data_IF_402691571016
#
_entry.id   IF_402691571016
#
_cell.length_a   1.000
_cell.length_b   1.000
_cell.length_c   1.000
_cell.angle_alpha   90.00
_cell.angle_beta   90.00
_cell.angle_gamma   90.00
#
_symmetry.space_group_name_H-M   'P 1'
#
loop_
_entity.id
_entity.type
_entity.pdbx_description
1 polymer ?
#
# COMPACT_ATOMS: atom_id res chain seq x y z
N UNK A 1 -7.94 -31.30 4.81
CA UNK A 1 -9.41 -30.14 4.08
C UNK A 1 -10.65 -30.57 4.81
N UNK A 2 -11.21 -29.46 5.40
CA UNK A 2 -12.71 -29.74 5.57
C UNK A 2 -13.81 -29.33 4.83
N UNK A 3 -14.72 -29.85 4.91
CA UNK A 3 -16.03 -29.80 4.17
C UNK A 3 -16.87 -29.43 4.85
N UNK A 4 -17.71 -28.26 4.76
CA UNK A 4 -18.55 -27.79 6.00
C UNK A 4 -19.97 -28.43 5.61
N UNK A 5 -20.43 -28.55 4.32
CA UNK A 5 -21.80 -28.81 4.01
C UNK A 5 -21.79 -30.43 4.98
N UNK A 6 -20.73 -31.22 4.79
CA UNK A 6 -20.75 -32.69 5.30
C UNK A 6 -20.11 -32.95 6.94
N UNK A 7 -19.73 -32.04 7.42
CA UNK A 7 -18.84 -31.43 8.38
C UNK A 7 -17.38 -32.99 8.65
N UNK A 8 -16.99 -33.14 7.80
CA UNK A 8 -16.22 -34.33 7.31
C UNK A 8 -14.32 -33.17 7.59
N UNK A 9 -13.39 -33.96 7.97
CA UNK A 9 -12.07 -33.28 7.63
C UNK A 9 -11.63 -34.24 7.27
N UNK A 10 -10.70 -34.25 6.10
CA UNK A 10 -9.74 -35.09 5.41
C UNK A 10 -8.48 -35.24 5.93
N UNK A 11 -7.34 -35.75 5.81
CA UNK A 11 -5.96 -35.63 6.24
C UNK A 11 -5.19 -35.12 4.57
N UNK A 12 -4.23 -34.23 4.78
CA UNK A 12 -3.71 -33.84 3.51
C UNK A 12 -2.01 -34.42 3.72
N UNK A 13 -1.81 -33.70 4.34
CA UNK A 13 -0.10 -34.05 4.94
C UNK A 13 0.41 -33.55 6.55
N UNK A 14 1.41 -34.20 6.55
CA UNK A 14 2.12 -33.04 8.15
C UNK A 14 3.86 -32.85 7.54
N UNK A 15 3.41 -31.58 7.71
CA UNK A 15 4.85 -30.77 7.86
C UNK A 15 5.90 -30.52 8.53
N UNK A 16 7.08 -31.55 8.29
CA UNK A 16 7.78 -31.59 9.22
C UNK A 16 8.89 -30.53 10.10
N UNK A 17 8.02 -29.40 9.66
CA UNK A 17 8.88 -27.63 10.07
C UNK A 17 7.75 -26.42 10.58
N UNK A 18 9.02 -25.88 11.28
CA UNK A 18 7.73 -24.78 11.83
C UNK A 18 7.34 -24.07 10.76
N UNK A 19 5.52 -23.66 10.61
CA UNK A 19 5.57 -23.01 9.92
C UNK A 19 5.79 -21.24 9.73
N UNK A 20 5.90 -20.26 8.68
CA UNK A 20 6.23 -18.87 9.02
C UNK A 20 4.81 -18.67 9.77
N UNK A 21 3.72 -18.38 9.36
CA UNK A 21 2.38 -18.28 10.28
C UNK A 21 2.15 -19.32 11.53
N UNK A 22 3.25 -19.48 12.10
CA UNK A 22 3.06 -19.70 13.59
C UNK A 22 2.74 -18.66 14.60
N UNK A 23 3.11 -17.26 14.15
CA UNK A 23 2.96 -16.17 15.06
C UNK A 23 1.24 -16.20 15.57
N UNK A 24 0.37 -16.32 14.36
CA UNK A 24 -0.69 -16.60 14.82
C UNK A 24 -1.09 -17.63 16.07
N UNK A 25 -0.41 -19.21 15.77
CA UNK A 25 -1.29 -19.65 16.80
C UNK A 25 -0.49 -19.28 18.28
N UNK A 26 0.69 -18.41 18.08
CA UNK A 26 1.68 -17.84 19.43
C UNK A 26 1.00 -16.98 20.38
N UNK A 27 0.08 -16.43 19.63
CA UNK A 27 -0.39 -14.87 19.71
C UNK A 27 -2.13 -15.66 20.83
N UNK A 28 -2.46 -16.43 19.90
CA UNK A 28 -3.59 -17.14 20.60
C UNK A 28 -3.44 -17.49 22.08
N UNK A 29 -2.35 -18.23 22.06
CA UNK A 29 -2.50 -19.18 23.05
C UNK A 29 -1.79 -18.40 23.95
N UNK A 30 -0.74 -17.42 23.53
CA UNK A 30 -0.09 -16.91 24.77
C UNK A 30 1.51 -17.00 24.82
N UNK A 31 2.42 -18.13 24.06
CA UNK A 31 2.98 -18.59 24.16
C UNK A 31 4.19 -18.67 22.87
N UNK A 32 5.18 -18.76 23.82
CA UNK A 32 6.54 -19.08 22.38
C UNK A 32 7.09 -20.21 21.97
N UNK A 33 7.02 -20.85 21.34
CA UNK A 33 7.25 -22.06 20.89
C UNK A 33 8.92 -22.61 20.58
N UNK A 34 9.18 -21.13 20.62
CA UNK A 34 10.77 -21.67 20.05
C UNK A 34 11.34 -21.61 21.82
N UNK A 35 10.85 -21.43 22.80
CA UNK A 35 10.79 -21.76 24.18
C UNK A 35 10.98 -23.15 24.49
N UNK A 36 10.38 -23.53 23.53
CA UNK A 36 10.12 -25.54 23.36
C UNK A 36 10.47 -26.61 22.73
N UNK A 37 12.16 -25.62 22.34
CA UNK A 37 12.40 -26.77 20.83
C UNK A 37 13.37 -27.73 21.66
N UNK A 38 13.80 -27.36 22.66
CA UNK A 38 14.52 -28.98 23.61
C UNK A 38 13.49 -28.83 24.98
N UNK A 39 12.47 -29.00 25.21
CA UNK A 39 11.65 -29.30 26.55
C UNK A 39 10.15 -29.59 25.72
N UNK A 40 9.54 -30.41 26.50
CA UNK A 40 8.26 -31.24 25.93
C UNK A 40 7.26 -30.48 26.34
N UNK A 41 6.08 -29.52 25.61
CA UNK A 41 5.36 -28.79 25.76
C UNK A 41 4.29 -28.95 26.61
N UNK A 42 4.06 -28.63 27.71
CA UNK A 42 3.42 -29.18 28.87
C UNK A 42 2.02 -29.22 28.69
N UNK A 43 1.63 -30.88 28.46
CA UNK A 43 0.17 -31.19 28.14
C UNK A 43 -1.08 -30.57 28.65
N UNK A 44 -1.38 -29.97 29.92
CA UNK A 44 -1.94 -28.94 31.05
C UNK A 44 -2.22 -27.46 29.94
N UNK A 45 -1.26 -27.48 29.33
CA UNK A 45 -1.36 -26.68 28.22
C UNK A 45 -1.45 -25.88 27.01
N UNK A 46 -2.13 -27.39 26.50
CA UNK A 46 -2.20 -27.45 24.75
C UNK A 46 -3.70 -27.10 24.91
N UNK A 47 -4.52 -26.62 25.85
CA UNK A 47 -5.88 -26.82 25.81
C UNK A 47 -6.06 -24.94 26.15
N UNK A 48 -6.03 -24.03 25.12
CA UNK A 48 -6.37 -22.63 25.77
C UNK A 48 -7.69 -22.56 25.24
N UNK A 49 -8.54 -21.96 26.13
CA UNK A 49 -10.16 -21.17 26.05
C UNK A 49 -9.59 -20.23 26.08
N UNK A 50 -9.05 -19.34 25.00
CA UNK A 50 -9.15 -17.70 24.98
C UNK A 50 -9.84 -17.40 23.39
N UNK A 51 -10.90 -16.65 23.88
CA UNK A 51 -11.43 -16.01 22.96
C UNK A 51 -10.95 -14.93 22.36
N UNK A 52 -9.30 -15.22 22.04
CA UNK A 52 -8.50 -14.72 20.93
C UNK A 52 -8.75 -14.66 19.53
N UNK A 53 -9.12 -14.01 18.29
CA UNK A 53 -8.92 -14.39 17.03
C UNK A 53 -7.70 -13.63 16.60
N UNK A 54 -6.84 -14.37 15.70
CA UNK A 54 -5.56 -13.37 14.83
C UNK A 54 -5.97 -13.98 13.73
N UNK A 55 -5.29 -12.92 12.40
CA UNK A 55 -5.52 -12.31 11.65
C UNK A 55 -3.76 -12.17 10.94
N UNK A 56 -3.16 -13.19 10.34
CA UNK A 56 -2.06 -12.88 9.77
C UNK A 56 -2.06 -11.95 8.20
N UNK A 57 -1.18 -11.48 7.74
CA UNK A 57 -1.23 -11.36 6.16
C UNK A 57 0.08 -11.55 6.07
N UNK A 58 1.04 -11.68 4.85
CA UNK A 58 1.82 -11.74 4.32
C UNK A 58 1.91 -10.87 3.35
N UNK A 59 3.20 -9.76 3.85
CA UNK A 59 3.56 -8.83 2.87
C UNK A 59 4.69 -9.04 1.64
N UNK A 60 4.29 -9.02 0.35
CA UNK A 60 4.99 -9.55 -0.75
C UNK A 60 5.42 -7.83 -1.89
N UNK A 61 6.17 -8.39 -2.52
CA UNK A 61 6.34 -8.22 -3.67
C UNK A 61 5.92 -8.26 -5.10
N UNK A 62 4.68 -8.73 -5.20
CA UNK A 62 4.07 -9.00 -6.20
C UNK A 62 3.00 -8.62 -6.13
N UNK A 63 2.98 -8.35 -7.85
CA UNK A 63 2.05 -7.07 -8.42
C UNK A 63 0.53 -7.67 -8.74
N UNK A 64 -0.63 -7.51 -8.44
CA UNK A 64 -2.15 -8.24 -8.34
C UNK A 64 -2.44 -8.11 -9.69
N UNK A 65 -1.84 -6.52 -10.38
CA UNK A 65 -2.64 -6.31 -11.80
C UNK A 65 -1.72 -7.00 -12.96
N UNK A 66 -0.68 -7.63 -12.81
CA UNK A 66 0.27 -8.50 -13.60
C UNK A 66 0.06 -9.91 -13.15
N UNK A 67 -0.93 -10.14 -11.96
CA UNK A 67 -1.39 -11.74 -12.01
C UNK A 67 -0.52 -12.58 -11.23
N UNK A 68 0.02 -11.56 -9.85
CA UNK A 68 0.69 -11.75 -9.24
C UNK A 68 2.09 -12.23 -9.28
N UNK A 69 2.82 -11.51 -10.87
CA UNK A 69 4.42 -11.89 -10.92
C UNK A 69 5.04 -10.93 -9.46
N UNK A 70 6.39 -11.86 -9.27
CA UNK A 70 7.69 -11.40 -8.29
C UNK A 70 7.98 -10.14 -9.15
N UNK A 71 8.16 -9.31 -8.17
CA UNK A 71 9.09 -8.05 -8.70
C UNK A 71 9.80 -7.86 -7.52
N UNK A 72 11.48 -7.72 -8.09
CA UNK A 72 12.70 -7.26 -7.29
C UNK A 72 12.74 -5.80 -7.87
N UNK A 73 13.16 -4.95 -6.90
CA UNK A 73 13.88 -3.28 -6.40
C UNK A 73 13.90 -3.44 -4.80
N UNK A 74 14.23 -1.80 -4.90
CA UNK A 74 14.79 -0.97 -3.64
C UNK A 74 13.66 -0.68 -2.76
N UNK A 75 13.55 -0.78 -1.37
CA UNK A 75 12.61 -0.33 -0.84
C UNK A 75 13.35 1.15 -0.64
N UNK A 76 12.13 2.11 -0.60
CA UNK A 76 12.74 3.59 -0.35
C UNK A 76 12.21 4.16 1.20
N UNK A 77 11.12 3.80 1.34
CA UNK A 77 10.38 3.27 2.65
C UNK A 77 9.41 2.85 3.41
N UNK A 78 9.73 2.54 3.86
CA UNK A 78 8.64 1.03 5.36
C UNK A 78 8.79 1.73 6.14
N UNK A 79 7.19 2.35 6.59
CA UNK A 79 6.93 2.96 7.84
C UNK A 79 5.69 2.20 8.21
N UNK A 80 5.69 1.08 9.49
CA UNK A 80 4.97 0.62 9.77
C UNK A 80 4.55 0.78 11.09
N UNK A 81 3.35 1.25 11.93
CA UNK A 81 3.19 1.96 13.01
C UNK A 81 2.37 1.05 13.56
N UNK A 82 2.78 -0.34 14.83
CA UNK A 82 2.96 -1.12 15.32
C UNK A 82 1.39 -0.66 16.59
N UNK A 83 0.70 -1.02 16.78
CA UNK A 83 -0.36 -1.04 18.21
C UNK A 83 -0.37 -1.99 18.91
N UNK A 84 -1.38 -1.80 20.28
CA UNK A 84 -0.94 -3.22 20.75
C UNK A 84 -1.74 -4.40 20.65
N UNK A 85 -2.95 -3.72 19.10
CA UNK A 85 -3.75 -4.98 18.59
C UNK A 85 -2.89 -5.66 17.27
N UNK A 86 -2.35 -4.65 17.05
CA UNK A 86 -1.26 -5.33 15.51
C UNK A 86 0.13 -5.16 15.60
N UNK A 87 1.28 -6.01 15.29
CA UNK A 87 2.34 -6.16 14.91
C UNK A 87 2.53 -6.47 13.84
N UNK A 88 3.61 -6.55 13.45
CA UNK A 88 4.60 -7.22 12.77
C UNK A 88 6.23 -7.16 12.09
N UNK A 89 6.99 -7.37 11.38
CA UNK A 89 8.56 -7.83 11.33
C UNK A 89 8.25 -7.71 9.65
N UNK A 90 9.48 -7.33 9.46
CA UNK A 90 9.93 -6.93 7.71
C UNK A 90 11.84 -7.42 7.51
N UNK A 91 11.73 -8.50 6.75
CA UNK A 91 13.54 -8.75 6.03
C UNK A 91 13.98 -7.81 5.46
N UNK A 92 13.33 -6.74 5.30
CA UNK A 92 14.04 -5.31 4.66
C UNK A 92 13.99 -3.99 5.52
N UNK A 93 14.62 -3.00 5.43
CA UNK A 93 14.19 -1.98 6.29
C UNK A 93 14.06 -0.63 4.97
N UNK A 94 13.98 0.48 5.65
CA UNK A 94 14.26 1.74 4.38
C UNK A 94 15.47 1.15 4.02
N UNK A 95 15.92 1.95 2.69
CA UNK A 95 16.93 1.58 1.72
C UNK A 95 17.47 0.32 1.60
N UNK A 96 16.85 -0.42 1.99
CA UNK A 96 16.87 -2.35 2.13
C UNK A 96 16.65 -2.65 -0.01
N UNK A 97 16.59 -3.99 -0.51
CA UNK A 97 16.50 -4.20 -1.74
C UNK A 97 15.86 -5.70 -1.66
N UNK A 98 14.64 -6.23 -2.40
CA UNK A 98 14.36 -7.42 -2.51
C UNK A 98 14.98 -8.12 -3.85
N UNK A 99 16.08 -8.54 -3.57
CA UNK A 99 16.81 -8.99 -4.99
C UNK A 99 15.87 -10.47 -5.59
N UNK A 100 16.20 -10.95 -6.84
CA UNK A 100 15.48 -11.84 -7.66
C UNK A 100 16.08 -13.15 -7.34
N UNK A 101 17.04 -13.60 -6.05
CA UNK A 101 16.92 -14.67 -5.17
C UNK A 101 16.54 -14.22 -4.00
N UNK A 102 15.64 -13.34 -3.66
CA UNK A 102 14.72 -13.36 -2.23
C UNK A 102 13.27 -13.98 -2.63
N UNK A 103 12.71 -14.28 -1.30
CA UNK A 103 11.27 -14.50 -1.49
C UNK A 103 10.85 -13.41 -1.62
N UNK A 104 9.78 -13.53 -2.52
CA UNK A 104 8.47 -12.05 -2.62
C UNK A 104 8.18 -11.96 -0.99
N UNK A 105 8.13 -12.75 -0.41
CA UNK A 105 7.68 -12.42 1.18
C UNK A 105 9.05 -11.32 1.90
N UNK A 106 8.76 -9.91 2.10
CA UNK A 106 9.21 -9.54 2.85
C UNK A 106 8.74 -9.12 4.15
N UNK A 107 7.83 -8.81 4.21
CA UNK A 107 7.20 -9.11 5.38
C UNK A 107 5.90 -9.77 5.96
N UNK A 108 5.21 -9.82 7.27
CA UNK A 108 4.15 -10.16 7.58
C UNK A 108 3.90 -9.50 8.92
N UNK A 109 2.56 -9.33 8.44
CA UNK A 109 1.65 -8.67 9.72
C UNK A 109 0.79 -9.39 10.27
N UNK A 110 0.30 -9.12 11.71
CA UNK A 110 -0.27 -9.93 12.52
C UNK A 110 -1.50 -8.89 13.36
N UNK A 111 -2.68 -9.44 13.30
CA UNK A 111 -3.34 -8.31 13.94
C UNK A 111 -4.43 -9.45 14.85
N UNK A 112 -4.83 -9.02 16.48
CA UNK A 112 -5.59 -9.98 17.08
C UNK A 112 -6.55 -9.18 17.57
N UNK A 113 -7.30 -9.73 17.99
CA UNK A 113 -9.02 -9.43 18.19
C UNK A 113 -9.73 -10.03 19.15
N UNK A 114 -10.77 -9.77 19.63
CA UNK A 114 -11.54 -10.74 20.80
C UNK A 114 -12.94 -11.30 20.31
N UNK A 115 -12.96 -10.77 18.83
CA UNK A 115 -13.71 -11.22 17.30
C UNK A 115 -12.75 -11.70 16.17
N UNK A 116 -13.32 -12.40 15.27
CA UNK A 116 -12.54 -11.94 13.91
C UNK A 116 -13.23 -10.97 13.07
N UNK A 117 -14.17 -10.11 13.38
CA UNK A 117 -14.68 -8.97 12.55
C UNK A 117 -13.72 -7.43 13.44
N UNK A 118 -13.05 -7.68 14.88
CA UNK A 118 -12.41 -6.83 15.55
C UNK A 118 -10.72 -7.02 14.84
N UNK A 119 -10.00 -8.38 15.21
CA UNK A 119 -8.92 -8.49 13.94
C UNK A 119 -9.24 -8.40 12.88
N UNK A 120 -10.03 -8.30 11.95
CA UNK A 120 -9.90 -7.94 10.74
C UNK A 120 -10.24 -6.56 10.34
N UNK A 121 -10.92 -5.69 11.12
CA UNK A 121 -10.96 -4.43 11.38
C UNK A 121 -9.27 -3.60 11.79
N UNK A 122 -8.67 -3.97 13.08
CA UNK A 122 -7.66 -4.00 13.06
C UNK A 122 -6.38 -4.08 12.15
N UNK A 123 -6.41 -5.75 11.67
CA UNK A 123 -5.57 -5.27 10.35
C UNK A 123 -5.38 -4.50 9.29
N UNK A 124 -7.22 -4.09 9.38
CA UNK A 124 -7.72 -3.39 7.70
C UNK A 124 -6.59 -2.06 8.00
N UNK A 125 -6.66 -1.36 9.48
CA UNK A 125 -6.46 0.00 9.61
C UNK A 125 -4.90 0.22 9.25
N UNK A 126 -4.28 -1.03 9.68
CA UNK A 126 -2.79 -1.25 9.98
C UNK A 126 -2.42 -1.30 8.43
N UNK A 127 -2.77 -1.95 7.49
CA UNK A 127 -2.73 -1.64 6.34
C UNK A 127 -2.79 -0.68 5.64
N UNK A 128 -4.11 0.43 5.85
CA UNK A 128 -4.20 1.62 5.51
C UNK A 128 -3.26 2.35 5.62
N UNK A 129 -2.60 2.32 7.13
CA UNK A 129 -1.47 3.19 7.62
C UNK A 129 -0.11 2.58 7.57
N UNK A 130 0.32 1.74 6.91
CA UNK A 130 1.43 1.27 6.46
C UNK A 130 2.07 2.27 5.06
N UNK A 131 3.27 3.01 5.22
CA UNK A 131 3.65 3.39 4.36
C UNK A 131 4.73 2.37 3.47
N UNK A 132 4.29 2.32 2.34
CA UNK A 132 5.45 1.50 1.71
C UNK A 132 5.66 2.09 0.45
N UNK A 133 6.98 2.74 0.03
CA UNK A 133 7.27 2.98 -1.29
C UNK A 133 8.46 2.30 -1.36
N UNK A 134 8.10 2.11 -2.53
CA UNK A 134 9.31 1.21 -3.21
C UNK A 134 8.97 1.32 -4.69
N UNK A 135 9.98 0.59 -5.68
CA UNK A 135 10.68 0.07 -7.16
C UNK A 135 9.77 -0.41 -7.63
N UNK A 136 8.97 -1.66 -6.76
CA UNK A 136 8.07 -2.30 -6.82
C UNK A 136 6.62 -2.31 -6.44
N UNK A 137 5.62 -3.15 -7.44
CA UNK A 137 4.30 -2.65 -7.04
C UNK A 137 4.17 -3.95 -5.89
N UNK A 138 3.28 -3.81 -4.75
CA UNK A 138 2.76 -4.59 -3.64
C UNK A 138 1.65 -5.13 -3.77
N UNK A 139 1.19 -6.07 -2.84
CA UNK A 139 -0.69 -6.58 -2.73
C UNK A 139 -1.18 -5.68 -1.89
N UNK A 140 -0.61 -4.63 -1.10
CA UNK A 140 -1.08 -4.03 0.13
C UNK A 140 -2.52 -3.67 0.02
N UNK A 141 -2.77 -2.86 -1.49
CA UNK A 141 -3.53 -2.33 -1.51
C UNK A 141 -4.84 -3.28 -2.10
N UNK A 142 -4.06 -4.53 -2.27
CA UNK A 142 -5.58 -5.63 -3.19
C UNK A 142 -5.95 -6.34 -1.74
N UNK A 143 -4.95 -6.53 -0.64
CA UNK A 143 -5.07 -6.94 1.14
C UNK A 143 -6.56 -6.35 1.30
N UNK A 144 -6.33 -4.97 1.46
CA UNK A 144 -7.29 -4.05 2.12
C UNK A 144 -8.42 -4.31 1.43
N UNK A 145 -8.81 -4.31 -0.18
CA UNK A 145 -10.11 -5.08 -0.82
C UNK A 145 -10.29 -6.26 -0.59
N UNK A 146 -9.48 -7.45 -0.21
CA UNK A 146 -10.05 -8.90 0.17
C UNK A 146 -10.75 -8.42 1.43
N UNK A 147 -10.18 -7.59 2.60
CA UNK A 147 -10.15 -8.00 3.97
C UNK A 147 -11.78 -7.23 3.89
N UNK A 148 -11.97 -5.93 2.96
CA UNK A 148 -13.38 -5.68 2.70
C UNK A 148 -14.90 -6.49 2.03
N UNK A 149 -14.04 -7.32 1.60
CA UNK A 149 -15.27 -8.34 0.84
C UNK A 149 -16.16 -8.95 1.64
N UNK A 150 -17.18 -8.90 1.54
CA UNK A 150 -18.13 -9.79 2.15
C UNK A 150 -18.36 -10.95 2.43
N UNK A 151 -17.53 -11.90 1.37
CA UNK A 151 -17.81 -13.24 1.17
C UNK A 151 -16.36 -13.82 2.04
N UNK A 152 -15.43 -12.83 2.50
CA UNK A 152 -14.25 -13.05 3.80
C UNK A 152 -14.79 -12.29 4.91
N UNK A 153 -15.60 -11.60 5.16
CA UNK A 153 -16.30 -10.78 6.36
C UNK A 153 -17.46 -12.21 7.06
N UNK A 154 -18.27 -12.65 6.09
CA UNK A 154 -18.79 -13.88 6.29
C UNK A 154 -18.26 -14.95 6.46
N UNK A 155 -17.37 -15.18 5.83
CA UNK A 155 -16.48 -16.62 6.47
C UNK A 155 -16.89 -17.51 5.38
N UNK A 156 -17.33 -17.09 4.31
CA UNK A 156 -18.18 -17.64 2.97
C UNK A 156 -16.66 -17.63 2.08
N UNK A 157 -15.93 -18.36 2.07
CA UNK A 157 -14.83 -18.86 1.18
C UNK A 157 -14.05 -20.03 1.00
N UNK A 158 -13.83 -20.35 0.05
CA UNK A 158 -13.12 -21.64 0.06
C UNK A 158 -11.26 -21.29 -0.80
N UNK A 159 -10.53 -22.34 -0.68
CA UNK A 159 -9.22 -22.58 -1.39
C UNK A 159 -8.98 -22.14 -2.55
N UNK A 160 -10.49 -21.98 -3.63
CA UNK A 160 -10.16 -21.66 -5.05
C UNK A 160 -10.82 -20.42 -5.23
N UNK A 161 -11.10 -19.63 -4.32
CA UNK A 161 -11.94 -18.61 -4.15
C UNK A 161 -11.38 -17.03 -4.74
N UNK A 162 -10.00 -17.20 -3.79
CA UNK A 162 -8.66 -16.24 -4.93
C UNK A 162 -8.52 -16.49 -5.96
N UNK A 163 -8.34 -17.45 -6.75
CA UNK A 163 -7.68 -18.17 -8.03
C UNK A 163 -9.14 -17.59 -8.84
N UNK A 164 -9.91 -17.85 -8.56
CA UNK A 164 -11.71 -17.07 -9.14
C UNK A 164 -11.54 -15.26 -9.48
N UNK A 165 -10.92 -14.81 -8.16
CA UNK A 165 -10.92 -13.58 -7.98
C UNK A 165 -9.92 -12.84 -9.02
N UNK A 166 -8.88 -13.69 -8.70
CA UNK A 166 -7.70 -12.96 -10.32
C UNK A 166 -7.86 -13.24 -11.45
N UNK A 167 -8.94 -14.69 -11.49
CA UNK A 167 -9.33 -14.84 -13.17
C UNK A 167 -10.56 -13.40 -13.48
N UNK A 168 -11.04 -13.34 -12.47
CA UNK A 168 -12.46 -11.94 -12.60
C UNK A 168 -11.67 -10.65 -12.96
N UNK A 169 -10.56 -10.80 -12.56
CA UNK A 169 -9.43 -9.10 -12.54
C UNK A 169 -10.27 -8.11 -11.53
N UNK A 170 -10.73 -8.99 -10.53
CA UNK A 170 -11.44 -8.01 -9.30
C UNK A 170 -10.49 -7.29 -8.58
N UNK A 171 -9.97 -5.95 -9.66
CA UNK A 171 -9.66 -4.55 -8.82
C UNK A 171 -10.11 -4.16 -7.49
N UNK A 172 -9.31 -4.09 -6.35
CA UNK A 172 -10.20 -4.03 -4.88
C UNK A 172 -9.44 -2.06 -4.82
N UNK A 173 -8.49 -1.75 -5.03
CA UNK A 173 -8.38 -0.11 -4.61
C UNK A 173 -9.46 0.79 -4.90
N UNK A 174 -9.94 1.72 -4.16
CA UNK A 174 -11.33 2.41 -4.67
C UNK A 174 -10.49 3.52 -5.34
N UNK A 175 -11.41 3.49 -6.50
CA UNK A 175 -10.86 4.76 -7.83
C UNK A 175 -11.38 5.85 -7.22
N UNK A 176 -10.19 6.88 -6.88
CA UNK A 176 -10.62 7.69 -6.79
C UNK A 176 -11.90 8.70 -8.04
N UNK A 177 -12.54 9.71 -7.64
CA UNK A 177 -13.29 9.84 -9.05
C UNK A 177 -12.12 10.70 -10.02
N UNK A 178 -12.97 10.19 -11.16
CA UNK A 178 -12.05 10.71 -12.28
C UNK A 178 -11.77 12.55 -12.41
N UNK A 179 -12.11 12.91 -12.17
CA UNK A 179 -12.27 14.81 -11.71
C UNK A 179 -11.14 14.72 -10.47
N UNK A 180 -10.88 14.26 -9.57
CA UNK A 180 -9.93 14.21 -8.34
C UNK A 180 -8.98 13.86 -8.71
N UNK A 181 -9.17 12.60 -9.70
CA UNK A 181 -7.51 11.92 -10.67
C UNK A 181 -6.52 12.88 -11.46
N UNK A 182 -7.48 13.54 -12.31
CA UNK A 182 -7.02 14.28 -12.88
C UNK A 182 -6.46 15.58 -12.80
N UNK A 183 -7.13 16.31 -11.85
CA UNK A 183 -7.10 17.83 -10.95
C UNK A 183 -5.79 17.56 -9.90
N UNK A 184 -5.23 16.16 -9.41
CA UNK A 184 -4.46 16.54 -8.84
C UNK A 184 -3.49 15.75 -9.21
N UNK A 185 -3.14 14.93 -10.69
CA UNK A 185 -1.81 14.68 -11.50
C UNK A 185 -1.57 15.98 -12.18
N UNK A 186 -2.60 17.03 -12.74
CA UNK A 186 -2.16 18.10 -13.11
C UNK A 186 -1.44 18.78 -12.77
N UNK A 187 -1.89 18.98 -11.04
CA UNK A 187 -1.65 20.01 -9.89
C UNK A 187 0.18 18.91 -9.98
N UNK A 188 -0.03 17.87 -9.56
CA UNK A 188 1.38 17.21 -9.16
C UNK A 188 2.43 17.15 -10.06
N UNK A 189 2.08 17.05 -11.72
CA UNK A 189 3.07 17.26 -12.42
C UNK A 189 3.37 19.02 -12.89
N UNK A 190 2.40 19.51 -12.82
CA UNK A 190 2.58 21.07 -13.12
C UNK A 190 3.68 21.30 -11.78
N UNK A 191 3.38 21.17 -10.47
CA UNK A 191 4.19 20.85 -9.89
C UNK A 191 5.90 21.15 -9.85
N UNK A 192 5.57 19.88 -10.34
CA UNK A 192 7.34 19.42 -10.51
C UNK A 192 7.83 20.01 -11.47
N UNK A 193 7.21 20.69 -12.33
CA UNK A 193 7.51 20.92 -13.66
C UNK A 193 8.09 22.62 -13.51
N UNK A 194 7.08 23.41 -13.02
CA UNK A 194 7.23 24.42 -12.34
C UNK A 194 8.29 24.59 -11.39
N UNK A 195 8.75 23.85 -10.23
CA UNK A 195 9.61 23.46 -9.31
C UNK A 195 11.07 23.17 -9.75
N UNK A 196 11.06 22.57 -11.02
CA UNK A 196 12.49 22.19 -11.52
C UNK A 196 13.09 23.47 -12.46
N UNK A 197 12.15 23.76 -13.15
CA UNK A 197 12.08 25.28 -13.47
C UNK A 197 13.46 25.98 -12.81
N UNK A 198 12.70 26.87 -11.68
CA UNK A 198 12.98 27.52 -10.89
C UNK A 198 14.25 27.37 -9.89
N UNK A 199 14.51 25.80 -9.97
CA UNK A 199 15.70 24.97 -9.55
C UNK A 199 16.79 25.52 -10.76
N UNK A 200 16.54 25.27 -11.41
CA UNK A 200 17.53 25.23 -12.67
C UNK A 200 17.94 26.38 -12.78
N UNK A 201 16.84 27.44 -12.86
CA UNK A 201 17.48 29.12 -12.70
C UNK A 201 18.21 29.22 -12.07
N UNK A 202 17.67 29.14 -11.03
CA UNK A 202 18.87 29.21 -9.16
C UNK A 202 19.90 29.09 -9.83
N UNK A 203 20.15 27.53 -10.26
CA UNK A 203 21.28 27.08 -10.46
C UNK A 203 22.61 27.71 -11.07
N UNK A 204 21.69 27.72 -12.33
CA UNK A 204 22.58 28.65 -13.42
C UNK A 204 22.73 30.55 -12.96
N UNK A 205 22.23 30.76 -12.02
CA UNK A 205 22.29 32.24 -11.26
C UNK A 205 23.53 31.72 -10.58
N UNK A 206 23.56 31.06 -9.47
CA UNK A 206 24.46 30.54 -8.47
C UNK A 206 26.21 30.48 -9.27
N UNK A 207 25.82 30.13 -10.47
CA UNK A 207 27.35 29.57 -11.31
C UNK A 207 27.82 30.81 -12.26
N UNK A 208 26.67 31.93 -12.07
CA UNK A 208 27.02 33.36 -12.60
C UNK A 208 26.56 33.30 -14.29
N UNK A 209 25.55 32.77 -14.19
CA UNK A 209 24.85 32.46 -15.64
C UNK A 209 23.90 33.05 -15.49
N UNK A 210 23.17 34.03 -16.47
CA UNK A 210 21.85 34.79 -16.57
C UNK A 210 21.22 33.74 -17.70
N UNK A 211 20.19 32.84 -17.02
CA UNK A 211 18.87 32.61 -18.11
C UNK A 211 17.97 33.41 -18.81
N UNK A 212 17.50 33.13 -19.93
CA UNK A 212 16.47 33.91 -20.77
C UNK A 212 15.10 33.79 -19.73
N UNK A 213 14.65 35.01 -19.77
CA UNK A 213 13.53 35.35 -18.66
C UNK A 213 12.06 34.30 -19.40
N UNK A 214 12.19 33.98 -21.02
CA UNK A 214 11.10 32.97 -21.11
C UNK A 214 11.11 31.78 -20.49
N UNK A 215 12.10 31.15 -20.16
CA UNK A 215 12.40 30.06 -19.58
C UNK A 215 11.27 30.03 -17.91
N UNK A 216 11.28 30.79 -17.70
CA UNK A 216 10.75 31.46 -16.26
C UNK A 216 9.23 31.32 -16.27
N UNK A 217 8.66 29.97 -16.55
CA UNK A 217 6.81 30.26 -16.44
C UNK A 217 6.43 29.56 -15.48
N UNK A 218 5.12 30.00 -15.06
CA UNK A 218 4.54 29.43 -13.83
C UNK A 218 3.34 28.93 -14.33
N UNK A 219 3.25 28.72 -15.59
CA UNK A 219 1.90 28.03 -16.34
C UNK A 219 2.28 27.38 -17.35
N UNK A 220 1.80 26.28 -17.30
CA UNK A 220 1.99 24.68 -17.96
C UNK A 220 0.74 24.43 -18.35
N UNK A 221 0.91 23.92 -19.93
CA UNK A 221 -0.02 22.95 -20.84
C UNK A 221 0.38 21.59 -20.54
N UNK A 222 -0.42 20.53 -20.11
CA UNK A 222 -0.08 19.25 -19.45
C UNK A 222 -1.19 18.41 -20.60
N UNK A 223 -0.75 17.02 -21.17
CA UNK A 223 -1.56 16.24 -21.19
C UNK A 223 -1.57 14.87 -20.74
N UNK A 224 -2.53 14.36 -19.77
CA UNK A 224 -2.37 13.54 -19.19
C UNK A 224 -3.61 12.28 -19.36
N UNK A 225 -3.59 10.87 -19.78
CA UNK A 225 -3.87 9.87 -20.48
C UNK A 225 -4.58 9.03 -19.00
N UNK A 226 -5.51 8.86 -18.82
CA UNK A 226 -6.48 8.23 -17.95
C UNK A 226 -7.28 7.13 -18.47
N UNK A 227 -7.33 5.93 -17.92
CA UNK A 227 -8.39 5.36 -19.10
C UNK A 227 -8.30 5.22 -20.13
N UNK A 228 -7.52 5.44 -20.95
CA UNK A 228 -7.06 5.91 -22.18
C UNK A 228 -8.24 6.95 -22.84
N UNK A 229 -8.02 7.97 -22.30
CA UNK A 229 -9.16 9.27 -22.56
C UNK A 229 -7.98 10.25 -22.68
N UNK A 230 -7.50 10.82 -23.30
CA UNK A 230 -6.52 12.18 -23.28
C UNK A 230 -7.05 13.50 -22.36
N UNK A 231 -6.32 14.18 -21.28
CA UNK A 231 -7.27 15.27 -21.24
C UNK A 231 -5.98 16.29 -21.18
N UNK A 232 -5.92 17.01 -21.99
CA UNK A 232 -5.35 18.85 -21.99
C UNK A 232 -5.86 19.75 -21.15
N UNK A 233 -4.84 19.83 -19.95
CA UNK A 233 -5.32 20.47 -19.08
C UNK A 233 -4.28 21.58 -18.92
N UNK A 234 -4.12 22.93 -18.08
CA UNK A 234 -3.33 23.89 -18.15
C UNK A 234 -3.67 24.12 -16.62
N UNK A 235 -2.33 24.42 -16.26
CA UNK A 235 -2.08 24.42 -14.65
C UNK A 235 -0.80 25.53 -14.48
N UNK A 236 -1.92 26.49 -13.70
CA UNK A 236 -1.48 28.03 -13.57
C UNK A 236 -1.11 27.76 -11.90
N UNK A 237 0.35 28.45 -11.57
CA UNK A 237 0.76 28.84 -9.72
C UNK A 237 0.59 30.01 -9.89
N UNK A 238 -0.59 30.61 -9.26
CA UNK A 238 -1.18 32.27 -8.52
C UNK A 238 -0.51 32.77 -7.61
N UNK A 239 -0.15 31.54 -6.62
CA UNK A 239 0.92 31.82 -5.18
C UNK A 239 1.38 31.14 -4.87
N UNK A 240 2.31 31.29 -3.61
CA UNK A 240 3.31 29.99 -3.04
C UNK A 240 2.73 28.95 -3.00
N UNK A 241 1.74 28.37 -2.62
CA UNK A 241 1.05 26.94 -2.33
C UNK A 241 0.29 26.96 -3.28
N UNK A 242 -0.84 28.19 -3.77
CA UNK A 242 -1.83 27.62 -4.74
C UNK A 242 -1.87 27.29 -5.92
N UNK A 243 -2.39 26.54 -6.39
CA UNK A 243 -2.78 26.04 -8.04
C UNK A 243 -4.15 26.49 -8.22
N UNK A 244 -4.04 26.73 -9.81
CA UNK A 244 -5.06 26.19 -11.04
C UNK A 244 -5.20 25.66 -12.03
N UNK A 245 -5.99 24.91 -11.92
CA UNK A 245 -6.03 23.58 -13.18
C UNK A 245 -7.39 23.92 -14.05
N UNK A 246 -7.09 24.51 -15.37
CA UNK A 246 -8.35 24.36 -16.32
C UNK A 246 -8.03 23.25 -17.19
N UNK A 247 -9.55 23.19 -16.97
CA UNK A 247 -9.72 21.91 -18.19
C UNK A 247 -11.03 21.87 -19.20
N UNK A 248 -10.51 22.51 -20.32
CA UNK A 248 -12.02 23.30 -21.01
C UNK A 248 -12.35 24.63 -20.45
N UNK A 249 -13.16 25.18 -20.28
CA UNK A 249 -14.07 25.84 -19.54
C UNK A 249 -13.79 25.90 -17.89
N UNK A 250 -13.81 24.50 -17.24
CA UNK A 250 -13.91 24.31 -16.13
C UNK A 250 -12.92 24.56 -15.32
N UNK A 251 -12.62 26.04 -14.19
CA UNK A 251 -11.29 25.84 -13.75
C UNK A 251 -11.57 25.34 -12.14
N UNK A 252 -10.63 24.95 -11.30
CA UNK A 252 -10.67 24.30 -10.21
C UNK A 252 -9.13 25.00 -9.49
N UNK A 253 -9.43 24.94 -8.15
CA UNK A 253 -8.16 25.65 -7.02
C UNK A 253 -7.36 24.62 -6.21
N UNK A 254 -6.21 24.18 -6.29
CA UNK A 254 -5.73 22.91 -4.99
C UNK A 254 -4.62 23.43 -4.38
N UNK A 255 -4.29 23.38 -3.33
CA UNK A 255 -3.15 23.65 -2.86
C UNK A 255 -2.05 22.76 -2.58
N UNK A 256 -0.97 23.43 -2.34
CA UNK A 256 -0.02 22.22 -2.55
C UNK A 256 1.31 22.16 -1.37
N UNK A 257 1.07 21.57 -0.56
CA UNK A 257 2.33 21.88 0.74
C UNK A 257 2.65 19.95 0.58
N UNK A 258 4.43 20.81 0.73
CA UNK A 258 5.64 19.69 1.03
C UNK A 258 5.75 19.20 2.55
N UNK A 259 5.55 17.73 2.64
CA UNK A 259 5.69 17.48 4.13
C UNK A 259 7.37 16.54 4.39
N UNK A 260 8.00 16.71 3.28
CA UNK A 260 9.47 16.13 3.33
C UNK A 260 9.67 15.01 2.55
N UNK A 261 10.84 14.48 2.32
CA UNK A 261 11.17 13.33 2.14
C UNK A 261 10.73 12.73 0.30
N UNK A 262 10.41 13.97 -0.25
CA UNK A 262 9.13 14.32 -2.23
C UNK A 262 7.99 13.95 -1.24
N UNK A 263 7.26 13.67 -0.33
CA UNK A 263 6.06 13.84 -0.70
C UNK A 263 5.13 15.03 -0.32
N UNK A 264 4.28 14.92 -1.11
CA UNK A 264 3.77 16.24 -1.39
C UNK A 264 2.05 15.85 -0.60
N UNK A 265 1.42 16.54 0.03
CA UNK A 265 0.13 16.75 0.34
C UNK A 265 -0.52 18.44 -0.80
N UNK A 266 -1.96 17.43 -1.53
CA UNK A 266 -2.81 18.04 -2.24
C UNK A 266 -4.06 18.40 -1.88
N UNK A 267 -4.44 19.70 -1.53
CA UNK A 267 -5.65 19.73 -1.06
C UNK A 267 -6.72 20.07 -2.36
N UNK A 268 -7.68 19.26 -2.37
CA UNK A 268 -8.99 19.16 -3.55
C UNK A 268 -10.28 19.43 -2.82
N UNK A 269 -10.76 20.75 -2.98
CA UNK A 269 -12.19 20.60 -2.80
C UNK A 269 -12.82 20.48 -1.20
N UNK A 270 -11.22 20.89 -0.29
CA UNK A 270 -11.08 21.20 0.72
C UNK A 270 -10.97 19.48 1.67
N UNK A 271 -10.39 18.75 0.74
CA UNK A 271 -9.74 17.23 0.74
C UNK A 271 -8.64 16.93 1.21
N UNK A 272 -7.45 16.69 1.56
CA UNK A 272 -6.27 16.35 1.51
C UNK A 272 -6.08 14.97 1.04
N UNK A 273 -5.10 14.75 0.09
CA UNK A 273 -4.46 13.90 -0.42
C UNK A 273 -2.88 13.85 -0.56
N UNK A 274 -2.42 13.06 -0.02
CA UNK A 274 -0.94 12.21 -0.21
C UNK A 274 -0.49 12.09 -1.10
N UNK A 275 0.29 12.51 -2.00
CA UNK A 275 0.72 12.20 -3.40
C UNK A 275 1.83 12.11 -3.34
N UNK A 276 2.66 10.86 -3.93
CA UNK A 276 4.00 10.54 -4.82
C UNK A 276 4.20 10.93 -6.17
N UNK A 277 4.93 11.23 -6.62
CA UNK A 277 5.50 11.38 -8.42
C UNK A 277 6.02 10.10 -8.57
N UNK A 278 6.37 9.30 -9.07
CA UNK A 278 7.17 7.92 -9.62
C UNK A 278 7.58 8.18 -11.30
N UNK A 279 8.47 8.38 -11.84
CA UNK A 279 8.32 8.60 -13.20
C UNK A 279 9.09 7.15 -13.70
N UNK A 280 8.06 6.18 -14.23
CA UNK A 280 8.77 4.58 -14.75
C UNK A 280 9.22 5.42 -16.14
#
# INVERSE_FOLDING_TARGET
MYLPSEQKYYFLELNPRLQVEHPCTEMKIQKNFFSYRNSPFPQNQCRTDTNIHVIAARITSEDPAEGFRPASGSVEVLNFQSNQNVWGYFSVSSTGKVHEFADSQFGHLFAKGTTRYEAISALLCALKELELRATFTSQVNYLVGLLHDKEFENNEFHTGWLDARIAARVQSAPELPVHVTVAIGATLVGYTRISEVFSKFQSALERGQILPKSGLTETWELELVHSNIKYSVMVNKFGPINYLVRLNDSVVTTIVRELGNGTLIIIYSHQAYTCHLEEE
#
